data_IF_506806506626
#
_entry.id   IF_506806506626
#
_cell.length_a   1.000
_cell.length_b   1.000
_cell.length_c   1.000
_cell.angle_alpha   90.00
_cell.angle_beta   90.00
_cell.angle_gamma   90.00
#
_symmetry.space_group_name_H-M   'P 1'
#
loop_
_entity.id
_entity.type
_entity.pdbx_description
1 polymer ?
#
# COMPACT_ATOMS: atom_id res chain seq x y z
N UNK A 1 23.86 -0.68 -16.42
CA UNK A 1 22.13 -1.07 -16.76
C UNK A 1 21.40 -1.60 -15.74
N UNK A 2 20.72 -0.88 -15.75
CA UNK A 2 20.05 -0.42 -13.86
C UNK A 2 18.74 -1.28 -14.03
N UNK A 3 18.13 -2.70 -13.59
CA UNK A 3 17.36 -3.08 -13.06
C UNK A 3 16.48 -2.21 -12.14
N UNK A 4 15.63 -1.63 -12.54
CA UNK A 4 14.19 -0.96 -11.61
C UNK A 4 13.58 -1.62 -11.65
N UNK A 5 13.10 -1.63 -10.67
CA UNK A 5 11.33 -2.81 -9.97
C UNK A 5 10.58 -1.59 -10.21
N UNK A 6 9.51 -2.69 -11.14
CA UNK A 6 8.38 -2.24 -10.66
C UNK A 6 8.34 -0.72 -9.69
N UNK A 7 7.25 -0.02 -10.38
CA UNK A 7 6.97 1.03 -9.31
C UNK A 7 5.42 0.32 -8.39
N UNK A 8 4.86 0.05 -7.49
CA UNK A 8 3.57 -0.07 -6.95
C UNK A 8 3.02 1.36 -5.82
N UNK A 9 2.29 1.88 -6.43
CA UNK A 9 1.14 3.16 -5.67
C UNK A 9 0.25 2.51 -5.21
N UNK A 10 0.39 2.86 -3.54
CA UNK A 10 -1.03 2.16 -2.95
C UNK A 10 -1.57 4.01 -2.20
N UNK A 11 -3.22 3.75 -2.47
CA UNK A 11 -3.73 4.93 -2.56
C UNK A 11 -4.76 4.43 -1.49
N UNK A 12 -5.01 5.68 -0.48
CA UNK A 12 -6.32 6.05 0.21
C UNK A 12 -6.85 7.51 0.17
N UNK A 13 -7.84 7.89 1.15
CA UNK A 13 -8.24 9.03 0.86
C UNK A 13 -6.98 10.04 1.52
N UNK A 14 -7.01 9.72 3.25
CA UNK A 14 -6.04 10.23 3.77
C UNK A 14 -4.87 10.34 3.95
N UNK A 15 -4.23 8.85 3.34
CA UNK A 15 -3.32 8.73 3.71
C UNK A 15 -2.02 8.81 4.72
N UNK A 16 -3.16 8.07 5.70
CA UNK A 16 -2.60 8.60 7.13
C UNK A 16 -2.51 6.94 7.45
N UNK A 17 -3.27 6.09 7.41
CA UNK A 17 -3.18 4.43 8.21
C UNK A 17 -3.25 3.84 7.59
N UNK A 18 -4.55 3.42 6.54
CA UNK A 18 -4.87 2.25 5.47
C UNK A 18 -3.76 1.88 4.70
N UNK A 19 -3.05 2.99 3.88
CA UNK A 19 -2.22 3.02 2.82
C UNK A 19 -0.85 3.11 3.72
N UNK A 20 -0.49 3.66 4.45
CA UNK A 20 0.87 3.06 5.00
C UNK A 20 0.91 1.52 5.97
N UNK A 21 -0.51 1.61 5.92
CA UNK A 21 -0.32 -0.17 6.67
C UNK A 21 0.35 -1.26 5.69
N UNK A 22 -0.40 -1.03 4.32
CA UNK A 22 -0.23 -1.58 3.43
C UNK A 22 0.86 -1.34 2.54
N UNK A 23 1.49 0.10 3.04
CA UNK A 23 2.76 0.35 2.54
C UNK A 23 3.49 -0.79 2.52
N UNK A 24 3.48 -0.43 4.50
CA UNK A 24 4.53 -1.32 5.03
C UNK A 24 4.61 -2.70 5.02
N UNK A 25 3.95 -3.21 4.83
CA UNK A 25 3.28 -4.85 4.70
C UNK A 25 4.08 -5.23 3.38
N UNK A 26 3.45 -4.73 1.83
CA UNK A 26 4.12 -4.76 1.39
C UNK A 26 5.94 -4.92 0.74
N UNK A 27 6.08 -3.30 1.40
CA UNK A 27 7.18 -3.66 1.30
C UNK A 27 8.58 -4.48 2.05
N UNK A 28 8.05 -4.70 3.17
CA UNK A 28 8.66 -6.29 3.70
C UNK A 28 8.47 -7.13 3.70
N UNK A 29 7.24 -7.53 2.69
CA UNK A 29 7.66 -9.30 2.12
C UNK A 29 7.57 -9.02 0.85
N UNK A 30 7.78 -7.75 -0.53
CA UNK A 30 8.56 -8.13 -1.47
C UNK A 30 8.78 -6.37 -2.09
N UNK A 31 9.49 -5.92 -1.27
CA UNK A 31 10.46 -4.93 -1.54
C UNK A 31 12.12 -5.24 -2.24
N UNK A 32 12.19 -6.67 -2.28
CA UNK A 32 12.92 -7.08 -3.37
C UNK A 32 12.52 -7.09 -4.70
N UNK A 33 11.29 -7.49 -5.17
CA UNK A 33 10.22 -7.31 -6.53
C UNK A 33 9.64 -6.15 -6.43
N UNK A 34 8.92 -5.01 -5.54
CA UNK A 34 8.86 -3.51 -6.15
C UNK A 34 9.90 -2.89 -4.80
N UNK A 35 9.15 -1.59 -6.13
CA UNK A 35 9.00 -0.28 -5.12
C UNK A 35 8.04 0.39 -4.66
N UNK A 36 7.63 0.66 -3.36
CA UNK A 36 6.26 0.25 -3.04
C UNK A 36 6.33 2.03 -2.10
N UNK A 37 5.20 2.88 -2.63
CA UNK A 37 4.61 3.88 -1.89
C UNK A 37 3.61 4.13 -1.52
N UNK A 38 2.86 4.92 -1.03
CA UNK A 38 1.75 5.11 -0.61
C UNK A 38 1.88 6.34 -0.91
N UNK A 39 -0.18 7.00 -1.08
CA UNK A 39 -0.02 8.67 -1.06
C UNK A 39 -2.03 8.97 -0.63
N UNK A 40 -2.36 9.81 -0.91
CA UNK A 40 -3.58 10.13 -0.66
C UNK A 40 -4.64 11.09 -1.73
N UNK A 41 -5.62 11.22 -1.99
CA UNK A 41 -6.43 12.25 -2.22
C UNK A 41 -6.45 13.20 -1.80
N UNK A 42 -6.18 13.28 -0.35
CA UNK A 42 -6.29 14.14 0.79
C UNK A 42 -5.65 14.25 1.67
N UNK A 43 -4.11 14.12 1.48
CA UNK A 43 -3.25 13.77 2.91
C UNK A 43 -3.90 14.25 3.80
N UNK A 44 -3.69 13.70 5.29
CA UNK A 44 -4.05 13.99 6.46
C UNK A 44 -2.80 15.23 6.99
N UNK A 45 -1.75 14.76 6.27
CA UNK A 45 -0.81 15.51 6.68
C UNK A 45 0.07 14.58 7.79
N UNK A 46 -0.35 13.66 8.21
CA UNK A 46 0.57 12.29 9.46
C UNK A 46 0.14 11.39 8.91
N UNK A 47 1.28 10.29 10.20
CA UNK A 47 0.67 8.83 10.17
C UNK A 47 0.17 8.37 10.85
N UNK A 48 -1.09 7.83 11.32
CA UNK A 48 -1.67 7.62 12.62
C UNK A 48 -1.29 6.97 13.54
N UNK A 49 -1.20 7.50 14.31
CA UNK A 49 -0.08 6.52 15.65
C UNK A 49 -0.58 5.39 16.20
N UNK A 50 -1.72 5.12 15.88
CA UNK A 50 -2.38 3.68 16.61
C UNK A 50 -2.06 3.04 15.03
N UNK A 51 -1.47 3.21 13.75
CA UNK A 51 -1.14 2.70 13.02
C UNK A 51 0.50 2.06 12.85
N UNK A 52 0.97 3.43 13.53
CA UNK A 52 2.59 3.18 13.92
C UNK A 52 2.35 2.08 14.85
N UNK A 53 1.83 2.00 15.84
CA UNK A 53 1.77 1.37 17.47
C UNK A 53 1.54 -0.92 16.62
N UNK A 54 0.05 -0.44 16.04
CA UNK A 54 0.40 -2.13 15.32
C UNK A 54 0.73 -2.84 14.38
N UNK A 55 1.22 -1.88 13.66
CA UNK A 55 2.50 -2.48 12.72
C UNK A 55 3.79 -2.64 13.62
N UNK A 56 4.11 -2.16 14.66
CA UNK A 56 5.66 -1.93 15.05
C UNK A 56 5.17 -3.15 15.91
N UNK A 57 3.74 -4.00 16.43
CA UNK A 57 3.66 -5.33 16.92
C UNK A 57 4.08 -6.46 16.16
N UNK A 58 3.69 -6.40 14.96
CA UNK A 58 4.84 -7.32 13.80
C UNK A 58 6.03 -7.38 13.50
N UNK A 59 6.76 -6.36 14.14
CA UNK A 59 7.89 -6.05 13.44
C UNK A 59 8.32 -5.24 12.16
N UNK A 60 7.12 -4.45 11.74
CA UNK A 60 7.24 -3.03 11.20
C UNK A 60 7.17 -1.88 11.03
N UNK A 61 7.82 -1.10 11.00
CA UNK A 61 7.90 0.60 11.55
C UNK A 61 7.95 0.77 10.24
N UNK A 62 6.24 1.79 10.23
CA UNK A 62 5.86 2.99 9.31
C UNK A 62 6.42 4.51 10.01
N UNK A 63 6.75 4.74 11.19
CA UNK A 63 6.90 5.89 12.09
C UNK A 63 7.99 6.92 10.80
N UNK A 64 8.48 6.76 9.96
CA UNK A 64 9.19 7.72 9.16
C UNK A 64 8.63 7.76 7.89
N UNK A 65 7.23 7.38 7.79
CA UNK A 65 6.58 7.34 6.36
C UNK A 65 5.80 8.86 6.71
N UNK A 66 5.70 9.25 5.55
CA UNK A 66 5.11 10.66 5.34
C UNK A 66 3.80 10.62 4.63
N UNK A 67 2.64 11.70 5.02
CA UNK A 67 1.16 11.27 4.16
C UNK A 67 1.71 12.77 3.12
N UNK A 68 1.42 12.00 1.61
CA UNK A 68 1.77 12.96 0.65
C UNK A 68 0.58 13.19 -0.51
N UNK A 69 0.72 13.33 -1.33
CA UNK A 69 -0.52 13.72 -2.25
C UNK A 69 -0.22 12.88 -3.47
N UNK A 70 -1.28 11.96 -4.20
CA UNK A 70 -0.58 11.32 -4.81
C UNK A 70 -0.83 11.88 -6.35
N UNK A 71 -0.87 13.41 -6.72
CA UNK A 71 -0.22 13.95 -7.81
C UNK A 71 1.51 14.15 -7.63
N UNK A 72 1.54 13.83 -6.57
CA UNK A 72 3.72 14.02 -6.63
C UNK A 72 3.78 12.41 -7.39
N UNK A 73 3.22 11.84 -7.86
CA UNK A 73 3.39 10.09 -8.88
C UNK A 73 3.18 10.82 -9.69
N UNK A 74 2.65 11.18 -10.47
CA UNK A 74 2.21 11.42 -11.75
C UNK A 74 2.94 11.32 -12.46
N UNK A 75 4.30 12.00 -12.88
CA UNK A 75 5.18 11.76 -13.39
C UNK A 75 6.38 10.77 -13.20
N UNK A 76 6.09 10.10 -12.29
CA UNK A 76 6.74 8.67 -12.20
C UNK A 76 6.58 7.56 -13.28
N UNK A 77 6.99 6.11 -12.73
CA UNK A 77 6.66 5.16 -13.60
C UNK A 77 6.21 4.20 -13.13
N UNK A 78 4.75 4.65 -12.66
CA UNK A 78 3.62 4.10 -12.27
C UNK A 78 3.74 2.83 -12.82
N UNK A 79 3.46 0.99 -12.21
CA UNK A 79 3.66 0.26 -13.12
C UNK A 79 1.95 -0.76 -12.75
N UNK A 80 1.95 -0.35 -11.43
CA UNK A 80 0.66 -0.71 -10.74
C UNK A 80 0.01 0.11 -9.34
N UNK A 81 -1.09 0.42 -9.49
CA UNK A 81 -2.20 0.71 -8.77
C UNK A 81 -2.71 0.17 -7.10
N UNK A 82 -2.74 -0.11 -6.09
CA UNK A 82 -3.41 -0.23 -5.55
C UNK A 82 -4.18 0.61 -4.51
N UNK A 83 -5.49 0.49 -4.94
CA UNK A 83 -6.46 1.36 -4.01
C UNK A 83 -7.28 0.52 -2.66
N UNK A 84 -6.93 1.11 -1.97
CA UNK A 84 -7.51 0.58 -0.40
C UNK A 84 -8.67 1.41 0.35
N UNK A 85 -9.32 2.18 -0.44
CA UNK A 85 -10.44 2.35 -0.24
C UNK A 85 -11.19 3.05 -1.10
N UNK A 86 -12.73 3.05 -0.99
CA UNK A 86 -13.54 3.38 -2.13
C UNK A 86 -13.45 4.90 -2.50
N UNK A 87 -13.15 6.24 -1.75
CA UNK A 87 -13.17 7.13 -2.55
C UNK A 87 -12.13 7.55 -3.02
N UNK A 88 -10.40 6.51 -2.59
CA UNK A 88 -9.48 7.11 -3.50
C UNK A 88 -9.76 6.26 -4.97
N UNK A 89 -10.06 5.41 -4.87
CA UNK A 89 -10.41 4.65 -6.24
C UNK A 89 -11.40 5.55 -7.00
N UNK A 90 -12.67 5.88 -6.74
CA UNK A 90 -12.87 7.07 -7.36
C UNK A 90 -12.33 8.03 -7.96
N UNK A 91 -11.45 9.10 -6.99
CA UNK A 91 -10.17 10.15 -7.11
C UNK A 91 -9.46 9.63 -7.82
N UNK A 92 -8.67 8.31 -8.21
CA UNK A 92 -7.74 7.99 -8.71
C UNK A 92 -6.84 8.74 -10.11
N UNK A 93 -6.15 9.48 -10.47
CA UNK A 93 -6.27 10.05 -12.03
C UNK A 93 -5.54 8.48 -13.25
N UNK A 94 -5.89 9.03 -14.21
CA UNK A 94 -4.95 8.65 -15.13
C UNK A 94 -3.37 8.67 -14.95
N UNK A 95 -2.85 7.70 -14.62
CA UNK A 95 -1.38 7.61 -14.97
C UNK A 95 -0.91 7.58 -16.12
N UNK A 96 0.25 7.93 -16.58
CA UNK A 96 0.57 7.51 -18.16
C UNK A 96 1.17 5.96 -18.14
N UNK A 97 0.90 5.91 -19.25
CA UNK A 97 1.13 4.45 -19.64
C UNK A 97 0.35 3.39 -19.28
N UNK A 98 0.68 2.02 -19.15
CA UNK A 98 0.05 0.78 -19.22
C UNK A 98 0.22 0.77 -17.85
N UNK A 99 -0.70 0.64 -17.05
CA UNK A 99 -1.13 0.77 -15.35
C UNK A 99 -1.81 -0.10 -15.12
N UNK A 100 -1.69 -1.46 -14.24
CA UNK A 100 -2.53 -2.27 -13.50
C UNK A 100 -3.36 -1.52 -12.67
N UNK A 101 -4.63 -1.97 -12.60
CA UNK A 101 -5.24 -1.32 -11.79
C UNK A 101 -6.15 -2.30 -10.72
N UNK A 102 -5.71 -1.94 -9.43
CA UNK A 102 -6.58 -3.54 -8.51
C UNK A 102 -6.96 -1.88 -7.49
N UNK A 103 -8.41 -2.75 -6.68
CA UNK A 103 -9.16 -2.00 -5.77
C UNK A 103 -9.18 -3.66 -4.99
N UNK A 104 -9.17 -3.28 -3.64
CA UNK A 104 -9.00 -4.02 -2.58
C UNK A 104 -9.20 -3.10 -1.24
N UNK A 105 -10.24 -3.09 -0.75
CA UNK A 105 -10.84 -2.00 -0.10
C UNK A 105 -11.03 -2.78 1.20
N UNK A 106 -10.60 -1.81 2.29
CA UNK A 106 -10.16 -2.59 3.70
C UNK A 106 -10.98 -1.32 4.57
N UNK A 107 -11.81 -1.68 5.91
CA UNK A 107 -12.31 -0.77 6.65
C UNK A 107 -11.54 0.46 6.99
N UNK A 108 -12.30 1.14 7.18
CA UNK A 108 -11.23 2.68 7.76
C UNK A 108 -11.29 2.51 9.53
N UNK A 109 -9.99 1.86 9.80
CA UNK A 109 -9.69 2.00 11.37
C UNK A 109 -10.36 2.80 12.07
N UNK A 110 -10.08 4.43 11.40
CA UNK A 110 -9.76 5.64 12.17
C UNK A 110 -11.18 6.24 12.85
N UNK A 111 -12.00 5.50 11.74
CA UNK A 111 -13.00 6.03 12.62
C UNK A 111 -13.80 4.92 13.76
N UNK A 112 -12.82 4.33 14.10
CA UNK A 112 -14.10 3.26 15.00
C UNK A 112 -13.73 3.88 16.38
N UNK A 113 -14.46 3.33 16.91
CA UNK A 113 -14.77 4.16 18.33
C UNK A 113 -15.00 3.31 19.38
N UNK A 114 -14.85 3.61 20.71
CA UNK A 114 -15.29 2.90 21.99
C UNK A 114 -13.63 3.20 22.80
N UNK A 115 -13.33 2.13 23.93
CA UNK A 115 -11.90 2.60 24.59
C UNK A 115 -11.21 2.67 23.37
N UNK A 116 -9.58 2.98 24.13
CA UNK A 116 -8.33 2.53 23.50
C UNK A 116 -7.84 1.36 22.98
N UNK A 117 -8.27 0.54 23.75
CA UNK A 117 -7.76 -0.90 23.68
C UNK A 117 -9.03 -1.03 22.86
N UNK A 118 -10.13 -1.27 22.60
CA UNK A 118 -11.33 -1.14 21.68
C UNK A 118 -10.90 -0.66 20.06
N UNK A 119 -10.44 0.62 20.12
CA UNK A 119 -9.72 1.38 18.73
C UNK A 119 -8.61 0.33 18.68
N UNK A 120 -7.75 -0.12 19.06
CA UNK A 120 -6.57 -0.80 18.67
C UNK A 120 -6.84 -2.24 18.39
N UNK A 121 -7.57 -2.47 18.82
CA UNK A 121 -8.05 -4.06 18.24
C UNK A 121 -8.32 -4.03 17.15
N UNK A 122 -9.52 -2.86 16.29
CA UNK A 122 -9.94 -2.92 15.05
C UNK A 122 -8.41 -2.07 14.25
N UNK A 123 -8.05 -1.75 14.83
CA UNK A 123 -6.12 -1.32 13.73
C UNK A 123 -6.04 -2.56 13.65
N UNK A 124 -6.00 -3.50 14.58
CA UNK A 124 -5.10 -4.90 14.39
C UNK A 124 -5.93 -5.94 13.45
N UNK A 125 -7.26 -5.48 13.51
CA UNK A 125 -7.83 -6.51 12.26
C UNK A 125 -7.69 -5.95 11.42
N UNK A 126 -7.97 -4.66 10.65
CA UNK A 126 -7.37 -4.03 9.45
C UNK A 126 -6.02 -4.81 9.31
N UNK A 127 -5.11 -4.40 9.89
CA UNK A 127 -3.61 -4.75 9.96
C UNK A 127 -3.87 -6.52 9.08
N UNK A 128 -4.18 -7.22 10.30
CA UNK A 128 -4.00 -9.10 9.76
C UNK A 128 -4.98 -9.04 8.67
N UNK A 129 -6.10 -8.56 7.97
CA UNK A 129 -6.66 -8.70 7.00
C UNK A 129 -5.69 -8.12 5.12
N UNK A 130 -5.16 -7.18 6.13
CA UNK A 130 -3.90 -6.52 5.20
C UNK A 130 -3.07 -7.77 4.96
N UNK A 131 -2.45 -7.55 5.58
CA UNK A 131 -1.42 -8.71 5.83
C UNK A 131 -1.75 -10.11 4.45
N UNK A 132 -3.01 -10.71 5.10
CA UNK A 132 -3.09 -12.14 4.41
C UNK A 132 -3.29 -11.68 2.95
N UNK A 133 -4.09 -10.33 2.59
CA UNK A 133 -4.10 -10.14 0.88
C UNK A 133 -2.35 -9.61 0.49
N UNK A 134 -2.04 -8.91 1.16
CA UNK A 134 -0.77 -8.43 0.33
C UNK A 134 0.59 -9.28 0.57
N UNK A 135 0.56 -10.62 1.36
CA UNK A 135 0.92 -11.38 0.90
C UNK A 135 1.35 -12.76 0.59
N UNK A 136 -0.34 -12.94 0.08
CA UNK A 136 -0.85 -13.39 -1.25
C UNK A 136 -0.67 -12.49 -2.25
N UNK A 137 -0.70 -12.07 -2.75
CA UNK A 137 -0.32 -10.85 -3.89
C UNK A 137 1.27 -11.10 -4.18
N UNK A 138 2.00 -10.79 -2.69
CA UNK A 138 3.63 -10.78 -3.03
C UNK A 138 4.28 -12.42 -3.41
N UNK A 139 3.40 -13.40 -2.94
CA UNK A 139 3.68 -14.57 -3.26
C UNK A 139 3.26 -15.26 -4.75
N UNK A 140 2.14 -14.70 -5.05
CA UNK A 140 1.65 -14.64 -6.53
C UNK A 140 2.73 -13.82 -7.59
N UNK A 141 3.07 -12.74 -7.16
CA UNK A 141 3.87 -12.15 -7.66
C UNK A 141 5.23 -12.76 -7.98
N UNK A 142 6.04 -13.56 -7.07
CA UNK A 142 7.21 -13.69 -6.96
C UNK A 142 7.01 -15.45 -7.24
N UNK A 143 6.00 -15.94 -7.06
CA UNK A 143 6.01 -17.22 -8.14
C UNK A 143 5.87 -16.79 -9.83
N UNK A 144 5.38 -15.88 -9.90
CA UNK A 144 5.13 -15.34 -11.59
C UNK A 144 6.05 -14.99 -12.05
N UNK A 145 7.64 -14.47 -11.17
CA UNK A 145 8.98 -14.05 -11.69
C UNK A 145 9.24 -14.82 -11.83
N UNK A 146 9.51 -16.12 -10.78
CA UNK A 146 10.11 -17.79 -10.63
C UNK A 146 9.69 -18.36 -12.22
N UNK A 147 8.49 -18.90 -12.15
CA UNK A 147 8.04 -19.26 -13.28
C UNK A 147 8.28 -18.80 -14.56
N UNK A 148 8.22 -17.49 -14.85
CA UNK A 148 8.52 -16.47 -15.92
C UNK A 148 9.95 -16.56 -16.65
N UNK A 149 10.95 -16.59 -15.37
CA UNK A 149 12.21 -15.96 -15.46
C UNK A 149 12.32 -14.23 -15.79
N UNK A 150 11.72 -13.59 -15.73
CA UNK A 150 11.41 -12.36 -15.75
C UNK A 150 10.28 -11.28 -15.15
N UNK A 151 10.01 -10.09 -14.42
CA UNK A 151 8.83 -9.61 -14.74
C UNK A 151 8.19 -9.52 -15.68
N UNK A 152 6.61 -9.67 -15.65
CA UNK A 152 5.76 -9.75 -16.97
C UNK A 152 5.77 -8.61 -18.08
N UNK A 153 6.54 -7.28 -17.56
CA UNK A 153 6.73 -6.39 -18.75
C UNK A 153 7.88 -7.11 -19.55
N UNK A 154 8.38 -7.35 -19.18
CA UNK A 154 9.78 -7.84 -19.81
C UNK A 154 9.91 -9.01 -20.57
N UNK A 155 8.75 -9.54 -20.41
CA UNK A 155 8.39 -10.86 -21.47
C UNK A 155 7.74 -10.42 -22.59
N UNK A 156 8.93 -9.82 -23.63
CA UNK A 156 8.66 -9.77 -24.86
C UNK A 156 7.98 -11.02 -25.78
#
# INVERSE_FOLDING_TARGET
>A
MENTKPNVLILCTGNSCRSHMAEGILRHVAGDLFDVNSAGSNPAGYVHPLAIQVMKEIGIDISRHTSKHMKEFLGGNITTVITVCGNADQACPMFPGQVNRYHWGFEDPAHAKGTDEEMLNTFRQVRDRMKLVFEAYAAGSREFATTHGKHPNNAA
#
